data_IF_234131833116
#
_entry.id   IF_234131833116
#
_cell.length_a   1.000
_cell.length_b   1.000
_cell.length_c   1.000
_cell.angle_alpha   90.00
_cell.angle_beta   90.00
_cell.angle_gamma   90.00
#
_symmetry.space_group_name_H-M   'P 1'
#
loop_
_entity.id
_entity.type
_entity.pdbx_description
1 polymer ?
#
# COMPACT_ATOMS: atom_id res chain seq x y z
N UNK A 1 -7.31 -26.08 -11.17
CA UNK A 1 -7.97 -25.14 -10.34
C UNK A 1 -7.28 -24.27 -9.94
N UNK A 2 -7.78 -22.99 -8.92
CA UNK A 2 -7.31 -21.90 -8.73
C UNK A 2 -6.21 -22.49 -7.01
N UNK A 3 -6.76 -23.59 -6.32
CA UNK A 3 -6.11 -24.32 -5.38
C UNK A 3 -4.45 -24.64 -6.30
N UNK A 4 -4.03 -25.26 -7.15
CA UNK A 4 -3.11 -25.09 -8.00
C UNK A 4 -2.22 -24.25 -8.00
N UNK A 5 -2.59 -23.01 -8.06
CA UNK A 5 -1.92 -21.60 -8.13
C UNK A 5 -1.56 -21.54 -6.78
N UNK A 6 -2.65 -21.62 -5.82
CA UNK A 6 -1.89 -21.32 -4.16
C UNK A 6 -1.50 -22.37 -3.37
N UNK A 7 -1.12 -23.44 -3.96
CA UNK A 7 -0.37 -24.44 -3.05
C UNK A 7 1.23 -24.39 -4.23
N UNK A 8 1.38 -24.03 -5.55
CA UNK A 8 2.59 -23.80 -6.03
C UNK A 8 3.27 -22.40 -5.59
N UNK A 9 2.11 -21.46 -4.72
CA UNK A 9 3.22 -20.41 -4.05
C UNK A 9 3.52 -20.80 -2.64
N UNK A 10 2.31 -21.25 -2.17
CA UNK A 10 2.36 -21.10 -0.21
C UNK A 10 3.26 -22.47 0.24
N UNK A 11 3.03 -23.30 -0.36
CA UNK A 11 3.69 -24.74 -0.19
C UNK A 11 4.90 -25.08 0.29
N UNK A 12 5.72 -24.44 -0.92
CA UNK A 12 6.82 -24.09 -0.85
C UNK A 12 7.49 -23.26 0.82
N UNK A 13 6.71 -22.50 0.58
CA UNK A 13 7.01 -21.23 1.47
C UNK A 13 7.01 -21.96 2.97
N UNK A 14 5.66 -23.07 3.05
CA UNK A 14 5.30 -23.65 4.31
C UNK A 14 6.68 -24.53 4.74
N UNK A 15 6.59 -25.28 3.85
CA UNK A 15 7.91 -26.24 3.38
C UNK A 15 8.85 -25.68 4.08
N UNK A 16 9.69 -24.84 3.29
CA UNK A 16 10.87 -24.06 3.73
C UNK A 16 10.94 -23.47 4.96
N UNK A 17 9.51 -22.79 5.60
CA UNK A 17 9.34 -22.45 6.86
C UNK A 17 9.31 -23.39 8.21
N UNK A 18 8.97 -24.75 7.98
CA UNK A 18 8.89 -26.16 8.49
C UNK A 18 10.58 -26.83 8.64
N UNK A 19 11.21 -26.78 7.36
CA UNK A 19 12.22 -27.25 7.93
C UNK A 19 13.26 -26.42 6.60
N UNK A 20 14.05 -25.20 7.34
CA UNK A 20 14.68 -24.28 6.73
C UNK A 20 15.89 -25.10 5.80
N UNK A 21 16.34 -26.00 6.83
CA UNK A 21 17.91 -27.32 6.39
C UNK A 21 17.38 -27.77 5.42
N UNK A 22 16.24 -27.94 4.63
CA UNK A 22 15.80 -29.26 3.43
C UNK A 22 15.54 -28.29 2.86
N UNK A 23 15.21 -27.17 2.45
CA UNK A 23 14.97 -26.15 1.73
C UNK A 23 15.61 -24.86 1.78
N UNK A 24 17.56 -24.66 1.74
CA UNK A 24 18.18 -23.73 2.03
C UNK A 24 18.09 -22.45 1.17
N UNK A 25 18.20 -22.72 -0.37
CA UNK A 25 17.76 -21.87 -1.61
C UNK A 25 16.30 -21.38 -1.13
N UNK A 26 15.38 -21.66 -0.91
CA UNK A 26 14.18 -20.75 -0.64
C UNK A 26 14.15 -20.14 0.39
N UNK A 27 14.74 -20.78 1.72
CA UNK A 27 15.05 -20.11 2.75
C UNK A 27 15.70 -18.55 2.99
N UNK A 28 16.72 -18.76 2.16
CA UNK A 28 18.11 -17.67 1.97
C UNK A 28 17.01 -16.82 1.55
N UNK A 29 16.60 -17.12 0.44
CA UNK A 29 15.75 -16.11 -0.84
C UNK A 29 14.55 -15.56 0.07
N UNK A 30 13.92 -16.23 0.91
CA UNK A 30 12.61 -15.27 1.87
C UNK A 30 13.56 -14.87 2.79
N UNK A 31 14.77 -14.37 2.78
CA UNK A 31 15.21 -13.43 3.96
C UNK A 31 15.44 -12.16 3.23
N UNK A 32 15.29 -11.77 2.10
CA UNK A 32 15.08 -10.86 1.18
C UNK A 32 13.77 -10.25 0.50
N UNK A 33 13.05 -11.35 1.03
CA UNK A 33 11.60 -11.36 0.52
C UNK A 33 10.91 -10.30 1.42
N UNK A 34 10.37 -9.38 1.21
CA UNK A 34 9.36 -8.41 1.88
C UNK A 34 8.16 -8.30 1.86
N UNK A 35 7.30 -8.85 0.92
CA UNK A 35 6.13 -8.94 0.63
C UNK A 35 5.45 -9.65 -0.51
N UNK A 36 4.40 -9.53 -1.07
CA UNK A 36 3.47 -9.94 -2.28
C UNK A 36 2.97 -8.92 -2.81
N UNK A 37 3.36 -8.91 -3.98
CA UNK A 37 2.28 -8.04 -5.11
C UNK A 37 1.64 -8.82 -6.07
N UNK A 38 0.50 -8.29 -5.94
CA UNK A 38 -0.70 -9.43 -7.03
C UNK A 38 -0.78 -8.39 -8.50
N UNK A 39 -0.69 -8.70 -9.78
CA UNK A 39 -0.24 -7.77 -10.79
C UNK A 39 -1.64 -8.69 -12.10
N UNK A 40 -1.93 -7.58 -13.08
CA UNK A 40 -2.27 -7.81 -14.28
C UNK A 40 -2.61 -6.60 -14.48
N UNK A 41 -3.90 -6.71 -15.42
CA UNK A 41 -4.53 -5.56 -16.09
C UNK A 41 -5.90 -5.37 -15.34
N UNK A 42 -6.22 -4.85 -14.99
CA UNK A 42 -6.90 -4.47 -13.70
C UNK A 42 -8.12 -3.91 -14.50
N UNK A 43 -7.94 -3.54 -15.91
CA UNK A 43 -9.47 -3.27 -16.90
C UNK A 43 -9.75 -4.20 -17.22
N UNK A 44 -9.29 -5.10 -17.43
CA UNK A 44 -10.10 -6.41 -18.21
C UNK A 44 -11.53 -6.52 -17.09
N UNK A 45 -12.73 -6.99 -18.04
CA UNK A 45 -14.08 -7.19 -17.23
C UNK A 45 -13.81 -8.57 -16.03
N UNK A 46 -14.46 -8.12 -14.82
CA UNK A 46 -14.69 -9.24 -14.03
C UNK A 46 -15.92 -9.02 -13.37
N UNK A 47 -16.24 -9.94 -12.38
CA UNK A 47 -17.50 -10.45 -11.81
C UNK A 47 -17.20 -9.81 -10.49
N UNK A 48 -17.14 -8.51 -9.41
CA UNK A 48 -16.41 -7.68 -8.68
C UNK A 48 -17.20 -8.14 -7.10
N UNK A 49 -18.27 -9.17 -7.54
CA UNK A 49 -19.33 -9.80 -6.62
C UNK A 49 -18.47 -11.25 -6.05
N UNK A 50 -17.64 -10.40 -4.50
CA UNK A 50 -16.90 -11.49 -3.66
C UNK A 50 -17.85 -11.84 -2.98
N UNK A 51 -18.94 -13.05 -2.63
CA UNK A 51 -19.36 -13.44 -1.13
C UNK A 51 -19.37 -14.54 -0.60
N UNK A 52 -20.10 -15.33 1.01
CA UNK A 52 -20.17 -16.20 1.58
C UNK A 52 -20.12 -17.69 0.48
N UNK A 53 -20.70 -17.14 -0.98
CA UNK A 53 -21.26 -18.54 -1.61
C UNK A 53 -20.40 -18.56 -3.02
N UNK A 54 -19.15 -18.09 -3.14
CA UNK A 54 -18.40 -17.97 -3.90
C UNK A 54 -17.90 -19.34 -3.77
N UNK A 55 -16.87 -19.90 -5.19
CA UNK A 55 -16.87 -21.24 -5.72
C UNK A 55 -15.38 -21.24 -4.80
N UNK A 56 -15.06 -22.92 -4.05
CA UNK A 56 -13.87 -22.73 -2.98
C UNK A 56 -12.45 -22.88 -4.58
N UNK A 57 -11.33 -22.49 -3.70
CA UNK A 57 -10.41 -22.93 -4.57
C UNK A 57 -10.29 -24.23 -5.56
N UNK A 58 -10.25 -24.96 -4.56
CA UNK A 58 -9.94 -26.53 -5.12
C UNK A 58 -11.60 -26.63 -6.45
N UNK A 59 -12.10 -25.92 -5.98
CA UNK A 59 -13.31 -26.09 -7.20
C UNK A 59 -13.28 -25.55 -8.41
N UNK A 60 -12.98 -24.01 -8.14
CA UNK A 60 -12.60 -22.75 -9.42
C UNK A 60 -11.87 -23.69 -10.66
N UNK A 61 -12.43 -24.36 -11.42
CA UNK A 61 -11.97 -25.21 -12.49
C UNK A 61 -12.17 -24.19 -13.86
N UNK A 62 -13.35 -23.55 -13.75
CA UNK A 62 -13.50 -22.79 -14.89
C UNK A 62 -12.54 -21.75 -15.92
N UNK A 63 -13.03 -21.62 -16.72
CA UNK A 63 -11.69 -20.87 -17.52
C UNK A 63 -11.86 -19.67 -17.60
N UNK A 64 -12.72 -19.33 -17.04
CA UNK A 64 -13.03 -17.98 -16.70
C UNK A 64 -12.10 -18.08 -14.95
N UNK A 65 -11.26 -16.30 -14.96
CA UNK A 65 -9.95 -16.47 -14.17
C UNK A 65 -11.54 -15.44 -13.01
N UNK A 66 -10.43 -16.10 -11.46
CA UNK A 66 -11.00 -15.22 -10.41
C UNK A 66 -11.38 -13.95 -10.69
N UNK A 67 -12.28 -13.31 -9.64
CA UNK A 67 -12.15 -12.29 -9.97
C UNK A 67 -11.04 -11.46 -8.82
N UNK A 68 -10.49 -10.41 -8.88
CA UNK A 68 -9.35 -9.61 -7.94
C UNK A 68 -9.69 -10.01 -7.07
N UNK A 69 -10.68 -9.34 -6.17
CA UNK A 69 -10.84 -9.50 -4.48
C UNK A 69 -10.87 -10.67 -4.33
N UNK A 70 -11.04 -12.29 -5.05
CA UNK A 70 -10.30 -13.19 -4.70
C UNK A 70 -9.19 -13.84 -4.55
N UNK A 71 -8.23 -13.32 -5.98
CA UNK A 71 -6.85 -13.53 -5.40
C UNK A 71 -6.52 -13.15 -3.95
N UNK A 72 -6.77 -11.51 -3.86
CA UNK A 72 -6.29 -10.98 -2.39
C UNK A 72 -6.93 -11.73 -1.25
N UNK A 73 -7.69 -11.95 -1.33
CA UNK A 73 -8.67 -12.97 -0.46
C UNK A 73 -7.55 -13.77 0.41
N UNK A 74 -7.56 -14.99 -0.95
CA UNK A 74 -6.79 -16.31 -0.43
C UNK A 74 -5.25 -15.67 -0.40
N UNK A 75 -4.51 -14.58 -1.05
CA UNK A 75 -3.02 -14.39 -0.55
C UNK A 75 -2.94 -13.94 0.94
N UNK A 76 -3.63 -12.89 0.80
CA UNK A 76 -3.88 -12.27 2.63
C UNK A 76 -4.44 -13.55 3.57
N UNK A 77 -5.38 -14.32 3.11
CA UNK A 77 -5.38 -15.88 4.44
C UNK A 77 -4.25 -16.65 4.18
N UNK A 78 -3.84 -17.15 3.15
CA UNK A 78 -2.56 -17.96 3.47
C UNK A 78 -1.34 -17.27 4.04
N UNK A 79 -1.05 -15.99 3.38
CA UNK A 79 -0.08 -15.39 3.94
C UNK A 79 -0.18 -15.39 4.99
N UNK A 80 -1.56 -14.78 6.17
CA UNK A 80 -1.45 -14.46 7.76
C UNK A 80 -1.01 -15.83 8.33
N UNK A 81 -1.79 -17.09 7.82
CA UNK A 81 -1.07 -18.24 8.43
C UNK A 81 0.34 -18.57 8.51
N UNK A 82 1.03 -18.26 7.32
CA UNK A 82 2.40 -18.43 6.84
C UNK A 82 2.82 -17.21 7.94
N UNK A 83 2.03 -16.42 8.11
CA UNK A 83 3.56 -15.44 8.86
C UNK A 83 3.40 -15.63 10.10
N UNK A 84 2.10 -15.99 11.12
CA UNK A 84 1.95 -16.56 11.87
C UNK A 84 2.99 -17.96 12.47
N UNK A 85 2.94 -18.59 11.52
CA UNK A 85 4.24 -19.73 11.69
C UNK A 85 5.27 -19.36 11.44
N UNK A 86 5.80 -18.18 10.64
CA UNK A 86 7.52 -18.04 10.53
C UNK A 86 7.28 -16.94 11.67
N UNK A 87 6.25 -16.24 12.62
CA UNK A 87 6.74 -15.46 13.59
C UNK A 87 6.61 -16.13 14.91
N UNK A 88 6.32 -17.86 14.89
CA UNK A 88 6.29 -18.84 16.17
C UNK A 88 8.00 -19.11 16.04
N UNK A 89 8.61 -18.97 14.80
CA UNK A 89 9.87 -20.01 14.69
C UNK A 89 10.66 -18.94 14.80
N UNK A 90 10.47 -17.52 15.01
CA UNK A 90 11.62 -16.22 15.02
C UNK A 90 11.59 -15.65 13.39
N UNK A 91 11.03 -16.10 12.31
CA UNK A 91 11.56 -16.02 10.86
C UNK A 91 10.82 -14.56 10.47
N UNK A 92 11.46 -14.17 9.58
CA UNK A 92 10.87 -12.52 8.99
C UNK A 92 9.41 -12.66 8.45
N UNK A 93 8.65 -12.21 8.62
CA UNK A 93 6.88 -12.37 8.18
C UNK A 93 6.91 -11.14 6.41
N UNK A 94 5.72 -11.22 5.84
CA UNK A 94 6.04 -10.58 4.73
C UNK A 94 4.46 -9.59 4.83
N UNK A 95 3.96 -9.05 4.00
CA UNK A 95 3.31 -7.89 3.77
C UNK A 95 2.27 -8.15 2.76
N UNK A 96 1.03 -7.74 2.66
CA UNK A 96 0.61 -7.83 1.08
C UNK A 96 0.97 -6.37 0.74
N UNK A 97 1.15 -5.97 -0.92
CA UNK A 97 1.21 -5.14 -1.31
C UNK A 97 1.08 -5.08 -2.51
N UNK A 98 -0.42 -4.75 -2.85
CA UNK A 98 -0.81 -5.10 -4.41
C UNK A 98 -1.19 -3.63 -5.41
N UNK A 99 -0.33 -4.28 -6.93
CA UNK A 99 -1.54 -3.20 -7.42
C UNK A 99 -2.88 -2.91 -7.36
N UNK A 100 -3.31 -2.26 -7.29
CA UNK A 100 -4.90 -1.84 -6.25
C UNK A 100 -5.51 -0.47 -7.04
N UNK A 101 -6.20 -0.55 -8.17
CA UNK A 101 -6.95 0.44 -8.35
C UNK A 101 -6.33 1.49 -9.11
N UNK A 102 -5.46 1.32 -9.65
CA UNK A 102 -4.91 1.43 -10.87
C UNK A 102 -6.76 1.59 -12.08
N UNK A 103 -7.21 0.84 -12.62
CA UNK A 103 -7.90 0.70 -12.92
C UNK A 103 -9.00 -0.42 -12.69
N UNK A 104 -10.22 -0.86 -13.25
CA UNK A 104 -11.33 -1.45 -12.57
C UNK A 104 -11.83 -1.34 -11.64
N UNK A 105 -13.04 -2.40 -11.28
CA UNK A 105 -14.07 -1.91 -9.66
C UNK A 105 -13.35 -1.20 -9.10
N UNK A 106 -14.38 -0.61 -8.20
CA UNK A 106 -13.28 0.47 -6.72
C UNK A 106 -13.63 -0.88 -5.87
N UNK A 107 -14.10 -1.82 -6.06
CA UNK A 107 -13.88 -3.18 -5.60
C UNK A 107 -12.44 -3.40 -4.74
N UNK A 108 -11.47 -3.11 -5.89
CA UNK A 108 -10.01 -3.61 -5.69
C UNK A 108 -9.60 -2.42 -4.55
N UNK A 109 -9.62 -1.34 -4.34
CA UNK A 109 -9.52 -0.58 -3.51
C UNK A 109 -10.34 -0.67 -2.01
N UNK A 110 -11.43 -1.38 -2.10
CA UNK A 110 -11.66 -1.90 -0.83
C UNK A 110 -11.42 -3.04 -0.38
N UNK A 111 -10.59 -3.91 -0.57
CA UNK A 111 -9.68 -4.77 -0.77
C UNK A 111 -8.46 -4.32 -0.52
N UNK A 112 -7.98 -4.00 -1.15
CA UNK A 112 -6.57 -2.77 -0.71
C UNK A 112 -6.86 -2.53 0.71
N UNK A 113 -7.76 -1.32 0.60
CA UNK A 113 -7.95 -1.17 2.28
C UNK A 113 -8.39 -1.99 3.64
N UNK A 114 -8.92 -3.34 3.32
CA UNK A 114 -9.36 -4.17 4.29
C UNK A 114 -8.03 -5.26 4.37
N UNK A 115 -7.20 -5.18 3.51
CA UNK A 115 -6.01 -6.46 3.02
C UNK A 115 -5.23 -5.97 3.04
N UNK A 116 -4.32 -4.76 2.94
CA UNK A 116 -3.07 -4.21 2.59
C UNK A 116 -2.02 -3.68 3.21
N UNK A 117 -1.08 -3.92 3.39
CA UNK A 117 -0.16 -2.77 4.33
C UNK A 117 0.01 -1.13 3.16
N UNK A 118 0.09 -1.88 2.06
CA UNK A 118 -0.05 -0.03 1.11
C UNK A 118 -0.64 -0.95 -0.34
N UNK A 119 -0.36 0.06 -1.32
CA UNK A 119 -0.94 -0.24 -2.70
C UNK A 119 0.14 0.06 -3.52
N UNK A 120 0.01 0.13 -4.87
CA UNK A 120 0.27 0.37 -5.89
C UNK A 120 -0.57 1.22 -6.67
N UNK A 121 -0.62 2.28 -7.27
CA UNK A 121 -1.49 3.07 -8.20
C UNK A 121 -2.36 4.21 -7.29
N UNK A 122 -3.45 3.38 -6.77
CA UNK A 122 -4.50 4.34 -6.28
C UNK A 122 -5.12 5.16 -6.82
N UNK A 123 -5.10 4.97 -8.41
CA UNK A 123 -5.25 6.72 -9.61
C UNK A 123 -7.10 6.29 -9.11
N UNK A 124 -7.79 5.33 -9.18
CA UNK A 124 -9.58 5.21 -9.00
C UNK A 124 -9.89 6.38 -7.50
N UNK A 125 -8.79 6.03 -6.67
CA UNK A 125 -9.32 6.79 -5.18
C UNK A 125 -9.81 7.97 -5.21
N UNK A 126 -9.76 8.82 -6.33
CA UNK A 126 -9.93 10.29 -6.89
C UNK A 126 -11.45 10.04 -7.42
N UNK A 127 -12.37 8.83 -7.72
CA UNK A 127 -13.80 8.67 -8.01
C UNK A 127 -14.39 8.21 -6.76
N UNK A 128 -13.64 7.78 -5.63
CA UNK A 128 -14.91 7.31 -4.46
C UNK A 128 -14.22 8.00 -2.93
N UNK A 129 -14.96 9.52 -2.57
CA UNK A 129 -14.00 10.03 -1.53
C UNK A 129 -14.23 9.39 -0.18
N UNK A 130 -15.32 8.63 -0.29
CA UNK A 130 -15.67 7.77 0.83
C UNK A 130 -14.16 6.97 1.55
N UNK A 131 -14.10 6.31 0.35
CA UNK A 131 -12.78 5.71 0.74
C UNK A 131 -11.35 6.13 0.67
N UNK A 132 -10.84 7.46 -0.44
CA UNK A 132 -10.10 7.64 -0.07
C UNK A 132 -9.56 8.90 0.78
N UNK A 133 -10.86 8.93 1.73
CA UNK A 133 -10.75 9.49 3.18
C UNK A 133 -10.34 8.43 4.47
N UNK A 134 -10.99 7.14 4.30
CA UNK A 134 -10.94 6.05 4.99
C UNK A 134 -9.43 5.81 4.79
N UNK A 135 -8.52 5.78 3.73
CA UNK A 135 -7.03 5.69 3.34
C UNK A 135 -6.32 6.57 3.95
N UNK A 136 -6.73 8.12 3.98
CA UNK A 136 -5.87 8.99 4.60
C UNK A 136 -6.30 9.09 6.06
N UNK A 137 -7.40 8.30 6.61
CA UNK A 137 -6.97 8.19 8.45
C UNK A 137 -6.61 7.08 8.75
N UNK A 138 -6.85 6.25 7.81
CA UNK A 138 -5.95 4.63 8.54
C UNK A 138 -4.50 5.46 8.30
N UNK A 139 -3.95 6.28 7.44
CA UNK A 139 -2.42 6.69 6.95
C UNK A 139 -1.87 5.61 5.94
N UNK A 140 -2.85 4.58 4.82
CA UNK A 140 -2.61 3.79 3.98
C UNK A 140 -1.51 4.53 3.20
N UNK A 141 -0.68 3.91 2.66
CA UNK A 141 0.80 3.94 1.80
C UNK A 141 0.40 3.91 0.76
N UNK A 142 0.66 4.55 -0.37
CA UNK A 142 0.26 4.59 -1.88
C UNK A 142 1.12 4.45 -3.09
N UNK A 143 2.53 3.77 -3.10
CA UNK A 143 2.76 4.12 -4.50
C UNK A 143 2.60 4.67 -5.50
N UNK A 144 3.05 5.57 -6.30
CA UNK A 144 2.17 6.31 -7.43
C UNK A 144 3.35 6.29 -8.63
N UNK A 145 3.13 6.21 -9.91
CA UNK A 145 3.76 6.06 -10.43
C UNK A 145 3.41 7.17 -12.00
N UNK A 146 3.16 8.48 -11.35
CA UNK A 146 2.85 9.42 -12.54
C UNK A 146 3.45 9.20 -14.34
N UNK A 147 4.50 9.05 -14.58
CA UNK A 147 4.72 8.81 -15.89
C UNK A 147 4.52 8.09 -16.66
N UNK A 148 4.07 6.47 -15.83
CA UNK A 148 3.65 5.12 -16.31
C UNK A 148 1.94 5.74 -16.78
N UNK A 149 1.54 6.30 -15.71
CA UNK A 149 -0.11 6.27 -15.45
C UNK A 149 -0.40 7.44 -16.82
N UNK A 150 0.34 8.36 -17.14
CA UNK A 150 0.06 9.10 -18.21
C UNK A 150 0.46 8.47 -19.57
N UNK A 151 1.49 7.48 -19.83
CA UNK A 151 1.29 7.16 -21.18
C UNK A 151 0.47 5.23 -21.28
N UNK A 152 -0.03 5.45 -20.17
CA UNK A 152 -1.09 4.28 -20.36
C UNK A 152 -3.10 4.91 -19.95
N UNK A 153 -2.96 5.43 -18.89
CA UNK A 153 -4.47 5.58 -18.52
C UNK A 153 -4.72 7.14 -18.65
N UNK A 154 -3.91 8.42 -17.97
CA UNK A 154 -4.50 9.52 -17.67
C UNK A 154 -3.51 10.22 -18.10
N UNK A 155 -4.09 11.73 -19.26
CA UNK A 155 -2.63 12.72 -19.16
C UNK A 155 -2.19 12.97 -18.04
N UNK A 156 -0.78 13.26 -17.18
CA UNK A 156 -0.30 13.75 -16.27
C UNK A 156 -0.74 14.82 -15.35
N UNK A 157 -1.08 15.91 -15.93
CA UNK A 157 -1.36 17.03 -15.35
C UNK A 157 -3.12 16.53 -14.52
N UNK A 158 -3.29 15.51 -15.35
CA UNK A 158 -4.79 15.35 -14.70
C UNK A 158 -4.59 13.93 -13.61
N UNK A 159 -3.40 13.36 -13.49
CA UNK A 159 -3.05 13.02 -12.47
C UNK A 159 -3.83 12.94 -11.11
N UNK A 160 -4.36 12.34 -10.38
CA UNK A 160 -4.31 12.79 -8.41
C UNK A 160 -3.66 12.98 -7.87
N UNK A 161 -2.44 12.44 -7.95
CA UNK A 161 -1.50 12.66 -7.00
C UNK A 161 -1.02 14.32 -6.04
N UNK A 162 -0.84 15.32 -6.39
CA UNK A 162 -0.69 16.34 -6.12
C UNK A 162 -1.85 16.68 -5.62
N UNK A 163 -3.28 16.13 -5.44
CA UNK A 163 -4.75 16.33 -4.69
C UNK A 163 -4.13 15.49 -3.30
N UNK A 164 -3.99 13.76 -3.47
CA UNK A 164 -3.84 13.17 -2.45
C UNK A 164 -2.67 13.75 -1.55
N UNK A 165 -1.12 14.31 -2.13
CA UNK A 165 -0.30 14.96 -1.35
C UNK A 165 -0.75 16.32 -0.05
N UNK A 166 -1.84 17.17 -1.31
CA UNK A 166 -1.92 18.13 -0.67
C UNK A 166 -3.11 17.99 0.64
N UNK A 167 -4.17 16.75 0.32
CA UNK A 167 -4.59 16.35 1.22
C UNK A 167 -4.62 15.28 2.66
N UNK A 168 -2.93 15.16 2.35
CA UNK A 168 -2.18 14.77 3.58
C UNK A 168 -2.20 13.08 3.43
N UNK A 169 -2.55 12.40 2.20
CA UNK A 169 -2.65 10.89 2.24
C UNK A 169 -1.20 10.45 2.09
N UNK A 170 -0.23 9.14 2.51
CA UNK A 170 0.60 8.92 2.50
C UNK A 170 1.08 8.52 0.84
N UNK A 171 1.54 9.34 0.21
CA UNK A 171 2.13 8.98 -1.03
C UNK A 171 3.33 9.20 -1.13
N UNK A 172 3.80 8.22 -2.02
CA UNK A 172 5.19 8.08 -2.77
C UNK A 172 5.11 7.80 -4.05
N UNK A 173 6.30 8.75 -4.97
CA UNK A 173 6.41 8.49 -6.36
C UNK A 173 7.29 7.18 -6.42
N UNK A 174 7.05 6.61 -7.73
CA UNK A 174 7.71 5.01 -8.35
C UNK A 174 7.80 5.18 -9.63
N UNK A 175 8.56 4.43 -9.94
CA UNK A 175 8.95 4.19 -11.65
C UNK A 175 7.83 3.69 -12.48
N UNK A 176 7.32 2.08 -12.00
CA UNK A 176 6.54 1.48 -12.42
C UNK A 176 7.50 0.71 -13.33
N UNK A 177 7.47 0.53 -14.78
CA UNK A 177 9.23 0.24 -16.26
C UNK A 177 9.34 1.39 -16.59
N UNK A 178 10.72 1.20 -15.60
CA UNK A 178 12.40 2.09 -15.93
C UNK A 178 12.19 2.29 -17.33
N UNK A 179 12.19 0.70 -17.77
CA UNK A 179 12.75 0.54 -19.09
C UNK A 179 11.72 1.39 -20.13
N UNK A 180 10.27 1.07 -19.78
CA UNK A 180 9.52 1.64 -20.97
C UNK A 180 9.37 2.95 -20.94
N UNK A 181 8.78 3.76 -19.60
CA UNK A 181 8.76 4.96 -19.42
C UNK A 181 9.80 5.84 -19.14
N UNK A 182 10.96 5.70 -19.45
CA UNK A 182 11.88 6.79 -18.55
C UNK A 182 13.09 6.96 -19.29
N UNK A 183 13.60 8.24 -19.58
CA UNK A 183 14.86 8.26 -20.87
C UNK A 183 16.07 8.35 -19.90
N UNK A 184 15.82 8.79 -19.08
CA UNK A 184 17.10 8.96 -18.56
C UNK A 184 18.06 8.18 -17.62
N UNK A 185 19.30 8.30 -17.34
CA UNK A 185 19.75 7.14 -16.34
C UNK A 185 19.64 7.02 -14.62
N UNK A 186 18.75 7.48 -14.31
CA UNK A 186 17.99 7.59 -13.17
C UNK A 186 16.83 7.66 -13.36
N UNK A 187 15.83 7.14 -13.41
CA UNK A 187 14.79 6.91 -13.61
C UNK A 187 13.40 7.79 -12.21
N UNK A 188 14.11 7.20 -11.30
CA UNK A 188 13.35 8.11 -10.05
C UNK A 188 13.58 8.90 -9.71
N UNK A 189 14.85 10.07 -10.31
CA UNK A 189 14.89 10.99 -9.95
C UNK A 189 14.32 12.12 -11.22
N UNK A 190 13.97 11.39 -12.21
CA UNK A 190 13.10 12.03 -13.76
C UNK A 190 12.13 12.30 -12.93
N UNK A 191 10.94 11.31 -12.65
CA UNK A 191 10.17 10.96 -11.77
C UNK A 191 9.60 11.80 -10.88
N UNK A 192 10.80 12.38 -10.02
CA UNK A 192 10.72 13.45 -8.68
C UNK A 192 10.79 14.87 -9.62
N UNK A 193 11.85 14.96 -10.50
CA UNK A 193 12.42 16.02 -11.42
C UNK A 193 10.75 16.81 -11.99
N UNK A 194 10.30 15.52 -12.72
CA UNK A 194 8.76 16.15 -13.51
C UNK A 194 7.92 16.57 -12.75
N UNK A 195 7.56 15.77 -11.82
CA UNK A 195 6.62 16.06 -10.76
C UNK A 195 6.69 17.33 -9.83
N UNK A 196 8.32 17.97 -9.58
CA UNK A 196 8.46 18.97 -8.98
C UNK A 196 8.23 19.99 -9.82
N UNK A 197 8.35 20.20 -11.41
CA UNK A 197 8.46 21.13 -12.28
C UNK A 197 6.79 21.17 -12.60
N UNK A 198 6.04 20.46 -13.12
CA UNK A 198 4.60 20.53 -13.47
C UNK A 198 3.68 20.87 -11.78
N UNK A 199 3.67 19.94 -10.99
CA UNK A 199 2.88 20.24 -10.03
C UNK A 199 3.68 21.62 -9.28
N UNK A 200 4.99 21.83 -9.04
CA UNK A 200 5.47 22.92 -8.36
C UNK A 200 5.10 22.99 -6.99
N UNK A 201 6.14 21.28 -7.20
CA UNK A 201 6.34 20.74 -5.35
C UNK A 201 7.88 21.90 -4.71
N UNK A 202 7.81 21.67 -4.05
CA UNK A 202 8.66 22.78 -3.24
C UNK A 202 9.53 21.62 -2.39
N UNK A 203 11.38 21.64 -2.23
CA UNK A 203 11.93 21.03 -1.48
C UNK A 203 11.46 20.50 -0.03
N UNK A 204 10.41 20.74 0.58
CA UNK A 204 9.75 20.93 1.59
C UNK A 204 8.47 19.26 1.06
N UNK A 205 7.95 19.48 -0.19
CA UNK A 205 7.22 18.74 -0.82
C UNK A 205 7.84 17.34 -1.22
N UNK A 206 9.23 17.63 -1.61
CA UNK A 206 10.20 16.77 -1.86
C UNK A 206 10.81 15.67 -1.09
N UNK A 207 11.01 16.13 -0.07
CA UNK A 207 11.77 15.40 1.22
C UNK A 207 10.36 15.20 1.78
N UNK A 208 9.37 14.74 1.79
CA UNK A 208 8.42 14.59 2.67
C UNK A 208 7.95 13.44 1.78
N UNK A 209 7.66 13.68 0.47
CA UNK A 209 7.72 12.26 -0.74
C UNK A 209 8.87 11.01 -0.26
N UNK A 210 9.63 11.67 -0.38
CA UNK A 210 11.19 10.67 0.36
C UNK A 210 10.67 10.07 1.65
N UNK A 211 10.63 10.78 2.52
CA UNK A 211 10.39 10.42 3.96
C UNK A 211 9.25 9.08 3.67
N UNK A 212 8.29 9.54 3.33
CA UNK A 212 7.05 9.01 3.14
C UNK A 212 7.43 7.57 2.59
N UNK A 213 8.46 7.20 1.60
CA UNK A 213 8.57 5.90 0.62
C UNK A 213 9.38 5.51 1.45
N UNK A 214 10.01 6.40 2.50
CA UNK A 214 10.98 4.97 3.11
C UNK A 214 10.40 4.38 4.42
N UNK A 215 9.45 5.44 5.10
CA UNK A 215 8.07 4.87 5.88
C UNK A 215 7.85 3.20 5.31
N UNK A 216 6.87 3.81 4.36
CA UNK A 216 5.97 2.67 3.74
C UNK A 216 6.92 1.27 3.45
N UNK A 217 8.27 1.33 2.88
CA UNK A 217 9.10 0.59 1.86
C UNK A 217 9.44 -0.70 3.04
N UNK A 218 9.38 -1.73 2.81
CA UNK A 218 9.91 -3.19 3.46
C UNK A 218 11.16 -3.07 4.05
N UNK A 219 11.98 -1.82 4.27
CA UNK A 219 13.53 -2.11 4.79
C UNK A 219 13.28 -2.99 6.26
N UNK A 220 14.14 -3.51 6.94
CA UNK A 220 14.82 -3.86 8.02
C UNK A 220 14.52 -2.10 9.18
N UNK A 221 14.23 -2.37 10.76
CA UNK A 221 14.01 -1.51 11.70
C UNK A 221 15.42 -0.42 11.57
N UNK A 222 16.66 -1.11 11.49
CA UNK A 222 17.51 -0.79 11.74
C UNK A 222 17.89 0.06 10.59
N UNK A 223 17.63 -0.27 9.30
CA UNK A 223 18.16 0.32 8.35
C UNK A 223 17.28 2.03 8.00
N UNK A 224 15.70 1.88 8.62
CA UNK A 224 14.80 2.85 8.49
C UNK A 224 15.27 3.66 9.68
N UNK A 225 16.02 3.45 10.36
CA UNK A 225 16.06 3.74 12.04
C UNK A 225 17.25 5.06 11.69
N UNK A 226 18.32 4.10 10.86
CA UNK A 226 19.61 4.95 10.23
C UNK A 226 19.00 6.32 8.99
N UNK A 227 18.07 6.26 8.15
CA UNK A 227 17.59 7.08 7.39
C UNK A 227 17.00 7.76 7.96
N UNK A 228 15.72 8.32 8.78
CA UNK A 228 14.80 9.15 9.13
C UNK A 228 15.25 9.06 10.61
N UNK A 229 16.01 8.56 11.23
CA UNK A 229 16.26 8.73 13.01
C UNK A 229 15.77 7.52 13.80
N UNK A 230 16.44 8.32 15.02
CA UNK A 230 16.08 7.08 15.73
C UNK A 230 15.13 6.71 16.90
N UNK A 231 13.86 7.46 16.71
CA UNK A 231 12.70 7.88 17.02
C UNK A 231 11.26 8.28 16.14
N UNK A 232 11.90 7.30 14.72
CA UNK A 232 11.08 7.64 13.40
C UNK A 232 9.83 6.59 13.99
N UNK A 233 9.54 5.72 14.92
CA UNK A 233 8.61 5.16 15.17
C UNK A 233 7.28 6.18 16.23
N UNK A 234 7.80 7.15 16.64
CA UNK A 234 7.13 7.87 17.24
C UNK A 234 5.94 8.71 16.48
N UNK A 235 4.88 9.29 17.19
CA UNK A 235 4.30 9.98 16.21
C UNK A 235 4.32 11.37 16.35
N UNK A 236 3.93 12.18 15.30
CA UNK A 236 3.60 13.59 14.68
C UNK A 236 5.12 14.30 14.95
N UNK A 237 6.28 15.38 15.26
CA UNK A 237 7.04 15.73 15.60
C UNK A 237 7.99 15.03 15.71
N UNK A 238 7.69 14.46 17.18
CA UNK A 238 9.16 13.86 17.78
C UNK A 238 9.28 12.34 17.15
N UNK A 239 8.59 11.87 16.51
CA UNK A 239 9.45 11.23 14.75
C UNK A 239 10.07 11.30 13.98
N UNK A 240 10.34 12.62 14.12
CA UNK A 240 11.21 13.30 13.03
C UNK A 240 12.45 13.66 13.78
N UNK A 241 13.55 13.61 12.49
CA UNK A 241 14.72 13.79 12.59
C UNK A 241 15.21 14.70 11.34
N UNK A 242 14.92 16.41 11.67
CA UNK A 242 14.84 17.19 10.28
C UNK A 242 16.08 16.78 10.01
N UNK A 243 17.31 16.12 10.74
CA UNK A 243 18.99 16.75 10.29
C UNK A 243 19.11 15.62 8.92
N UNK A 244 17.71 14.01 9.71
CA UNK A 244 17.71 12.98 8.43
C UNK A 244 17.09 13.24 7.36
N UNK A 245 16.10 13.96 7.44
CA UNK A 245 14.57 13.76 6.34
C UNK A 245 14.65 14.73 6.04
N UNK A 246 15.24 16.22 6.19
CA UNK A 246 15.26 17.38 5.65
C UNK A 246 13.76 17.75 5.46
N UNK A 247 12.35 17.34 6.90
CA UNK A 247 11.38 17.79 6.45
C UNK A 247 10.81 18.36 7.95
N UNK A 248 10.92 19.72 7.91
CA UNK A 248 10.65 20.74 8.40
C UNK A 248 9.81 20.16 9.69
N UNK A 249 9.71 20.13 11.20
CA UNK A 249 8.99 19.67 12.08
C UNK A 249 7.98 20.84 11.75
N UNK A 250 7.12 22.20 10.97
CA UNK A 250 6.19 22.77 11.08
C UNK A 250 5.48 21.75 10.15
N UNK A 251 5.77 21.16 9.23
CA UNK A 251 4.86 20.60 8.07
C UNK A 251 4.73 19.12 8.50
N UNK A 252 5.55 18.39 9.87
CA UNK A 252 5.10 17.55 10.77
C UNK A 252 3.93 17.32 11.84
N UNK A 253 4.21 18.79 12.29
CA UNK A 253 3.12 19.36 13.61
C UNK A 253 1.90 19.54 12.73
N UNK A 254 1.72 20.14 11.48
CA UNK A 254 0.52 20.37 10.53
C UNK A 254 0.08 19.27 9.65
N UNK A 255 0.63 18.00 9.73
CA UNK A 255 -0.18 16.83 8.93
C UNK A 255 -0.69 16.23 10.25
N UNK A 256 -0.24 16.15 11.51
CA UNK A 256 -0.50 15.19 12.56
C UNK A 256 -1.37 16.03 13.33
N UNK A 257 -1.79 17.23 13.69
CA UNK A 257 -2.92 17.99 14.02
C UNK A 257 -3.76 17.73 13.39
N UNK A 258 -3.83 18.00 11.65
CA UNK A 258 -4.85 17.76 11.02
C UNK A 258 -5.45 16.37 11.03
N UNK A 259 -4.83 14.98 10.92
CA UNK A 259 -4.69 13.84 11.15
C UNK A 259 -6.01 13.45 12.83
N UNK A 260 -5.54 14.32 13.52
CA UNK A 260 -6.03 13.96 15.11
C UNK A 260 -7.44 14.88 15.32
N UNK A 261 -7.42 15.99 14.66
CA UNK A 261 -8.85 17.07 14.02
C UNK A 261 -9.59 16.05 13.37
N UNK A 262 -9.54 15.96 12.47
CA UNK A 262 -10.01 14.84 11.87
C UNK A 262 -10.47 13.44 12.31
N UNK A 263 -9.83 12.75 12.76
CA UNK A 263 -10.12 11.56 14.06
C UNK A 263 -11.11 12.05 15.32
N UNK A 264 -10.74 13.43 15.64
CA UNK A 264 -11.43 13.88 16.52
C UNK A 264 -12.87 14.36 16.11
N UNK A 265 -13.28 14.22 15.07
CA UNK A 265 -14.24 14.94 14.80
C UNK A 265 -15.46 13.78 14.12
N UNK A 266 -14.73 12.81 14.05
CA UNK A 266 -15.60 11.45 13.34
C UNK A 266 -16.00 11.02 15.02
N UNK A 267 -14.79 10.68 16.19
CA UNK A 267 -15.49 9.99 16.65
C UNK A 267 -15.88 11.17 17.93
N UNK A 268 -16.19 12.09 17.60
CA UNK A 268 -16.95 13.15 18.70
C UNK A 268 -18.76 13.28 17.95
N UNK A 269 -19.00 12.84 16.44
CA UNK A 269 -20.24 12.75 16.14
C UNK A 269 -20.50 11.66 16.16
N UNK A 270 -19.88 10.17 16.40
CA UNK A 270 -20.22 9.46 16.91
C UNK A 270 -20.85 8.70 18.54
N UNK A 271 -19.65 9.83 19.43
CA UNK A 271 -20.69 9.65 20.67
C UNK A 271 -21.43 10.83 21.06
N UNK A 272 -22.00 11.81 20.36
CA UNK A 272 -23.08 12.51 20.51
C UNK A 272 -24.30 11.75 19.39
N UNK A 273 -23.93 10.82 18.35
CA UNK A 273 -24.97 9.96 18.28
C UNK A 273 -25.49 8.82 18.71
N UNK A 274 -24.30 8.33 19.61
CA UNK A 274 -24.93 7.16 20.75
C UNK A 274 -25.48 7.75 21.96
N UNK A 275 -25.55 9.22 22.71
CA UNK A 275 -25.85 9.51 23.41
C UNK A 275 -27.58 9.85 22.90
N UNK A 276 -27.40 10.60 22.11
CA UNK A 276 -29.19 10.95 21.32
C UNK A 276 -29.82 9.25 21.30
N UNK A 277 -29.53 8.05 20.69
CA UNK A 277 -30.21 6.63 20.73
C UNK A 277 -29.97 6.34 22.60
N UNK A 278 -29.37 6.45 22.99
CA UNK A 278 -29.52 5.80 24.20
C UNK A 278 -30.52 6.92 25.48
N UNK A 279 -30.84 8.08 24.72
CA UNK A 279 -31.97 8.93 25.36
C UNK A 279 -33.39 8.84 24.68
N UNK A 280 -33.11 8.26 23.89
CA UNK A 280 -34.99 8.01 22.86
C UNK A 280 -35.07 6.26 23.49
N UNK A 281 -34.52 5.34 24.59
CA UNK A 281 -34.70 4.46 25.52
C UNK A 281 -35.38 4.05 26.63
#
# INVERSE_FOLDING_TARGET
>A
SFQQILDNVFKPLFEATNNPSQHPEIHTFLQYVIGFDSVDDESKPENPLFDGDVTPPEQWTDEENPPYAYYIYYMYANMTVLNHFRAARGLNTFVLRPHCGEAGPVQHLVCGYLMAENISHGLLLRKVPVLQYLYYLAQIGIAMSPLSNNSLFLNYDRNPFPEYLARGLVVSLSTDDPLQFHYTKEPLMEEYSIAAQVWKLSSCDMCELARNSVLMSGFPHKMKQHWLGPNYTREGVAGNDITRTNVPDIRVAFRYESLLDELANIFKVNNEQKMQYAAQQ
#
